data_IF_601008061686
#
_entry.id   IF_601008061686
#
_cell.length_a   1.000
_cell.length_b   1.000
_cell.length_c   1.000
_cell.angle_alpha   90.00
_cell.angle_beta   90.00
_cell.angle_gamma   90.00
#
_symmetry.space_group_name_H-M   'P 1'
#
loop_
_entity.id
_entity.type
_entity.pdbx_description
1 polymer ?
#
# COMPACT_ATOMS: atom_id res chain seq x y z
N UNK A 1 37.30 -3.32 28.41
CA UNK A 1 36.49 -3.17 27.07
C UNK A 1 35.41 -2.52 27.35
N UNK A 2 35.15 -1.06 26.67
CA UNK A 2 34.01 -0.26 26.12
C UNK A 2 33.48 -1.10 24.99
N UNK A 3 32.53 -1.60 24.73
CA UNK A 3 31.64 -1.80 23.26
C UNK A 3 31.77 -0.24 22.66
N UNK A 4 32.37 0.29 21.42
CA UNK A 4 31.36 1.09 20.64
C UNK A 4 30.36 0.79 20.39
N UNK A 5 28.99 0.25 20.59
CA UNK A 5 27.74 -0.09 19.67
C UNK A 5 27.52 1.19 18.59
N UNK A 6 28.48 0.76 17.23
CA UNK A 6 28.00 1.44 16.05
C UNK A 6 26.97 0.78 15.43
N UNK A 7 25.75 1.31 15.49
CA UNK A 7 24.76 1.39 15.40
C UNK A 7 25.22 1.92 13.35
N UNK A 8 24.21 0.93 12.93
CA UNK A 8 24.75 0.43 11.35
C UNK A 8 24.04 1.91 10.80
N UNK A 9 25.01 2.76 9.58
CA UNK A 9 24.94 3.33 9.06
C UNK A 9 23.42 2.79 7.56
N UNK A 10 22.39 2.63 7.89
CA UNK A 10 21.54 2.10 6.78
C UNK A 10 21.15 2.88 5.56
N UNK A 11 21.90 2.55 4.32
CA UNK A 11 22.16 2.82 3.08
C UNK A 11 21.38 3.38 2.53
N UNK A 12 19.99 2.92 3.07
CA UNK A 12 18.96 2.67 1.87
C UNK A 12 17.54 3.45 2.11
N UNK A 13 18.12 4.61 2.92
CA UNK A 13 17.06 5.68 3.49
C UNK A 13 17.39 6.56 2.08
N UNK A 14 16.76 6.44 0.66
CA UNK A 14 16.84 7.69 -0.50
C UNK A 14 15.56 8.37 0.09
N UNK A 15 15.82 9.75 0.72
CA UNK A 15 15.28 10.46 1.22
C UNK A 15 14.28 10.18 -0.53
N UNK A 16 13.15 10.93 -0.63
CA UNK A 16 12.54 11.07 -1.90
C UNK A 16 12.82 12.35 -2.18
N UNK A 17 13.32 12.73 -3.43
CA UNK A 17 13.81 13.84 -4.01
C UNK A 17 12.86 14.69 -4.62
N UNK A 18 12.89 15.52 -4.23
CA UNK A 18 11.27 17.07 -4.80
C UNK A 18 12.02 16.50 -6.27
N UNK A 19 11.29 16.24 -6.57
CA UNK A 19 11.17 16.26 -7.93
C UNK A 19 9.93 17.55 -8.38
N UNK A 20 10.60 18.18 -8.87
CA UNK A 20 9.67 19.22 -9.47
C UNK A 20 8.45 19.15 -10.67
N UNK A 21 7.79 19.03 -10.86
CA UNK A 21 6.88 18.39 -11.94
C UNK A 21 6.66 20.45 -12.68
N UNK A 22 6.89 20.36 -13.53
CA UNK A 22 6.45 20.99 -14.81
C UNK A 22 5.05 20.84 -15.56
N UNK A 23 4.31 21.81 -14.67
CA UNK A 23 3.31 21.85 -15.64
C UNK A 23 2.85 22.39 -16.29
N UNK A 24 3.52 23.21 -17.06
CA UNK A 24 3.46 24.10 -18.21
C UNK A 24 3.55 22.97 -19.31
N UNK A 25 3.90 22.18 -19.54
CA UNK A 25 3.61 20.97 -20.69
C UNK A 25 2.30 20.06 -20.99
N UNK A 26 1.24 20.78 -19.70
CA UNK A 26 -0.09 19.85 -19.63
C UNK A 26 -1.00 20.51 -20.44
N UNK A 27 -1.85 20.57 -21.26
CA UNK A 27 -2.74 21.44 -21.82
C UNK A 27 -3.99 21.46 -21.25
N UNK A 28 -4.64 22.45 -21.00
CA UNK A 28 -5.43 22.96 -19.68
C UNK A 28 -7.18 22.01 -20.09
N UNK A 29 -6.74 21.55 -20.99
CA UNK A 29 -7.90 20.41 -21.76
C UNK A 29 -7.75 18.80 -21.02
N UNK A 30 -6.19 18.84 -21.19
CA UNK A 30 -5.69 17.22 -20.55
C UNK A 30 -6.36 16.61 -19.37
N UNK A 31 -7.48 15.06 -19.60
CA UNK A 31 -8.09 14.30 -18.82
C UNK A 31 -6.79 13.46 -18.49
N UNK A 32 -7.10 13.55 -16.77
CA UNK A 32 -5.95 12.43 -16.61
C UNK A 32 -6.01 11.07 -17.29
N UNK A 33 -5.51 10.27 -17.42
CA UNK A 33 -5.34 8.81 -17.96
C UNK A 33 -6.23 8.10 -17.30
N UNK A 34 -6.98 7.32 -17.95
CA UNK A 34 -8.20 6.11 -16.98
C UNK A 34 -7.08 5.40 -16.68
N UNK A 35 -7.75 5.03 -15.63
CA UNK A 35 -6.89 4.01 -14.06
C UNK A 35 -6.89 2.51 -15.02
N UNK A 36 -5.38 1.90 -14.87
CA UNK A 36 -5.18 1.08 -15.80
C UNK A 36 -5.86 -0.02 -14.78
N UNK A 37 -6.26 -1.25 -15.27
CA UNK A 37 -6.87 -2.15 -14.26
C UNK A 37 -5.94 -3.31 -13.22
N UNK A 38 -4.98 -2.99 -11.96
CA UNK A 38 -3.96 -3.76 -11.52
C UNK A 38 -4.60 -5.28 -11.43
N UNK A 39 -3.78 -6.10 -12.25
CA UNK A 39 -4.18 -7.25 -12.07
C UNK A 39 -3.78 -8.01 -10.53
N UNK A 40 -4.47 -8.22 -9.81
CA UNK A 40 -4.13 -8.87 -8.28
C UNK A 40 -3.34 -10.22 -7.85
N UNK A 41 -2.94 -10.37 -9.28
CA UNK A 41 -2.28 -12.01 -9.57
C UNK A 41 -0.34 -11.08 -10.24
N UNK A 42 0.44 -11.59 -9.22
CA UNK A 42 1.95 -11.39 -9.56
C UNK A 42 2.76 -12.29 -10.52
N UNK A 43 3.69 -12.17 -11.29
CA UNK A 43 3.98 -13.21 -11.72
C UNK A 43 4.89 -13.74 -11.01
N UNK A 44 5.12 -15.19 -11.26
CA UNK A 44 5.99 -15.92 -10.32
C UNK A 44 6.39 -15.64 -9.31
N UNK A 45 5.40 -14.88 -8.52
CA UNK A 45 5.33 -14.65 -6.81
C UNK A 45 3.61 -15.31 -6.11
N UNK A 46 2.88 -16.28 -6.49
CA UNK A 46 2.03 -16.87 -6.28
C UNK A 46 1.25 -16.12 -4.75
N UNK A 47 2.10 -16.21 -4.30
CA UNK A 47 2.36 -15.81 -2.68
C UNK A 47 2.00 -14.34 -2.40
N UNK A 48 2.17 -13.73 -3.09
CA UNK A 48 1.53 -12.33 -2.83
C UNK A 48 -0.10 -11.96 -4.07
N UNK A 49 -0.46 -13.20 -4.76
CA UNK A 49 -1.79 -13.26 -5.30
C UNK A 49 -2.70 -13.01 -4.28
N UNK A 50 -3.75 -11.82 -4.38
CA UNK A 50 -4.80 -11.76 -3.88
C UNK A 50 -5.97 -12.95 -3.92
N UNK A 51 -6.25 -14.03 -3.16
CA UNK A 51 -7.69 -14.80 -3.58
C UNK A 51 -8.82 -13.39 -3.42
N UNK A 52 -9.90 -14.06 -4.69
CA UNK A 52 -10.94 -13.26 -5.05
C UNK A 52 -12.22 -13.78 -3.80
N UNK A 53 -11.37 -14.53 -3.14
CA UNK A 53 -12.46 -14.70 -1.72
C UNK A 53 -12.33 -13.40 -1.15
N UNK A 54 -13.83 -12.51 -1.40
CA UNK A 54 -13.71 -11.29 -0.47
C UNK A 54 -13.37 -11.47 1.31
N UNK A 55 -12.33 -11.49 2.03
CA UNK A 55 -11.60 -11.16 2.73
C UNK A 55 -12.97 -11.26 4.11
N UNK A 56 -13.64 -12.56 4.40
CA UNK A 56 -14.49 -12.48 5.44
C UNK A 56 -15.54 -11.59 6.71
N UNK A 57 -15.72 -11.35 7.25
CA UNK A 57 -15.84 -10.50 8.34
C UNK A 57 -15.16 -10.65 9.45
N UNK A 58 -13.93 -9.54 9.38
CA UNK A 58 -12.80 -9.77 10.44
C UNK A 58 -13.65 -10.89 11.42
N UNK A 59 -12.24 -11.41 12.02
CA UNK A 59 -12.63 -12.85 12.89
C UNK A 59 -12.77 -11.86 14.61
N UNK A 60 -14.09 -11.59 14.65
CA UNK A 60 -15.02 -11.15 15.96
C UNK A 60 -16.05 -10.12 15.48
N UNK A 61 -15.88 -10.04 14.01
CA UNK A 61 -17.20 -8.89 13.62
C UNK A 61 -18.65 -9.70 14.02
N UNK A 62 -18.67 -10.83 14.37
CA UNK A 62 -20.11 -11.65 14.56
C UNK A 62 -20.77 -11.22 15.92
N UNK A 63 -19.90 -10.86 16.23
CA UNK A 63 -20.48 -10.45 18.35
C UNK A 63 -20.92 -9.35 18.68
N UNK A 64 -21.25 -8.68 17.14
CA UNK A 64 -21.84 -7.25 17.69
C UNK A 64 -23.65 -7.54 17.09
N UNK A 65 -24.29 -8.99 17.52
CA UNK A 65 -25.60 -8.70 17.01
C UNK A 65 -26.21 -9.67 18.41
N UNK A 66 -27.02 -9.01 19.08
CA UNK A 66 -27.09 -10.29 20.17
C UNK A 66 -28.12 -9.69 21.31
N UNK A 67 -27.91 -8.26 21.83
CA UNK A 67 -28.12 -7.50 22.98
C UNK A 67 -29.09 -6.39 22.65
N UNK A 68 -30.54 -6.87 22.44
CA UNK A 68 -31.29 -5.79 23.39
C UNK A 68 -32.64 -6.05 22.78
N UNK A 69 -33.49 -7.46 23.32
CA UNK A 69 -34.76 -7.55 23.55
C UNK A 69 -34.71 -7.99 25.06
N UNK A 70 -34.87 -6.76 25.85
CA UNK A 70 -36.50 -6.54 26.89
C UNK A 70 -37.11 -5.94 27.00
#
# INVERSE_FOLDING_TARGET
>A
RKATNAMSDDPEQQEPKDVQVDYSKFDEDSVPEPEKEIKHTHSGRPDLDYDDTPVGPAPGADLIEGGNDS
#
